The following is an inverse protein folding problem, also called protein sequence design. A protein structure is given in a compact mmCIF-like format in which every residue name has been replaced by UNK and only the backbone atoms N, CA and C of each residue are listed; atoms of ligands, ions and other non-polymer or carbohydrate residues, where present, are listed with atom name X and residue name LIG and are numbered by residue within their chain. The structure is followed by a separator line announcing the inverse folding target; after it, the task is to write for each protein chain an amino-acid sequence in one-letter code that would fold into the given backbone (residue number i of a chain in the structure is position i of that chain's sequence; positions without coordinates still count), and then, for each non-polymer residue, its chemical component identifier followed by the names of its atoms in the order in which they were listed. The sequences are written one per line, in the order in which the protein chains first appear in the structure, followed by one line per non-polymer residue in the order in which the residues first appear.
data_IF_673481003948
#
_entry.id   IF_673481003948
#
_cell.length_a   1.000
_cell.length_b   1.000
_cell.length_c   1.000
_cell.angle_alpha   90.00
_cell.angle_beta   90.00
_cell.angle_gamma   90.00
#
_symmetry.space_group_name_H-M   'P 1'
#
loop_
_entity.id
_entity.type
_entity.pdbx_description
1 polymer ?
#
# COMPACT_ATOMS: atom_id res chain seq x y z
N UNK A 1 -13.77 -3.68 6.95
CA UNK A 1 -13.88 -5.27 6.58
C UNK A 1 -14.67 -5.83 5.75
N UNK A 2 -14.27 -6.30 4.41
CA UNK A 2 -15.70 -6.72 3.65
C UNK A 2 -15.26 -8.11 3.51
N UNK A 3 -16.45 -8.90 3.57
CA UNK A 3 -16.68 -10.06 3.60
C UNK A 3 -16.96 -10.74 2.19
N UNK A 4 -17.61 -9.96 1.56
CA UNK A 4 -17.51 -10.17 -0.08
C UNK A 4 -16.86 -10.19 -1.06
N UNK A 5 -15.80 -9.02 -0.69
CA UNK A 5 -14.65 -8.82 -1.18
C UNK A 5 -14.00 -10.24 -1.14
N UNK A 6 -13.90 -10.80 0.54
CA UNK A 6 -12.74 -12.16 0.85
C UNK A 6 -13.05 -13.21 -0.05
N UNK A 7 -14.77 -13.32 -0.21
CA UNK A 7 -15.14 -14.67 -1.24
C UNK A 7 -14.96 -14.27 -2.94
N UNK A 8 -14.91 -13.12 -3.58
CA UNK A 8 -14.27 -12.98 -4.60
C UNK A 8 -12.89 -13.71 -4.74
N UNK A 9 -11.97 -13.43 -3.76
CA UNK A 9 -10.07 -13.60 -3.82
C UNK A 9 -10.33 -15.30 -3.45
N UNK A 10 -11.49 -15.66 -2.40
CA UNK A 10 -11.56 -17.30 -2.81
C UNK A 10 -11.67 -17.52 -4.19
N UNK A 11 -12.67 -17.05 -5.04
CA UNK A 11 -13.36 -17.68 -6.72
C UNK A 11 -12.23 -17.29 -7.36
N UNK A 12 -11.06 -16.37 -7.23
CA UNK A 12 -9.99 -16.38 -7.92
C UNK A 12 -9.02 -17.18 -7.63
N UNK A 13 -8.73 -17.81 -6.23
CA UNK A 13 -7.89 -18.48 -5.91
C UNK A 13 -8.19 -19.66 -6.88
N UNK A 14 -9.09 -20.28 -6.88
CA UNK A 14 -10.39 -21.22 -7.48
C UNK A 14 -10.15 -21.27 -8.72
N UNK A 15 -10.25 -20.35 -9.48
CA UNK A 15 -9.95 -20.04 -10.86
C UNK A 15 -8.55 -20.32 -11.20
N UNK A 16 -7.97 -19.95 -10.36
CA UNK A 16 -6.02 -20.13 -10.50
C UNK A 16 -5.38 -21.20 -10.29
N UNK A 17 -6.30 -22.31 -9.88
CA UNK A 17 -5.87 -23.56 -9.41
C UNK A 17 -5.96 -23.96 -7.85
N UNK A 18 -5.98 -25.48 -7.48
CA UNK A 18 -6.25 -26.00 -6.30
C UNK A 18 -4.76 -25.09 -5.62
N UNK A 19 -3.75 -25.10 -5.97
CA UNK A 19 -2.42 -25.10 -5.73
C UNK A 19 -2.37 -23.73 -4.93
N UNK A 20 -3.17 -22.40 -6.10
CA UNK A 20 -3.23 -21.47 -5.20
C UNK A 20 -4.08 -21.63 -3.89
N UNK A 21 -5.22 -21.95 -3.86
CA UNK A 21 -5.86 -22.55 -2.44
C UNK A 21 -5.17 -22.99 -1.14
N UNK A 22 -4.27 -24.17 -1.85
CA UNK A 22 -3.58 -24.65 -0.47
C UNK A 22 -2.71 -23.81 0.11
N UNK A 23 -2.14 -22.90 -0.81
CA UNK A 23 -1.20 -22.01 -0.12
C UNK A 23 -1.74 -20.82 0.21
N UNK A 24 -3.15 -20.47 -0.18
CA UNK A 24 -3.31 -19.04 0.57
C UNK A 24 -4.77 -19.14 1.33
N UNK A 25 -4.22 -18.40 2.48
CA UNK A 25 -5.30 -18.54 3.47
C UNK A 25 -6.01 -16.71 2.95
N UNK A 26 -7.17 -16.69 3.20
CA UNK A 26 -8.20 -15.27 3.07
C UNK A 26 -8.84 -15.22 4.22
N UNK A 27 -8.45 -14.32 5.12
CA UNK A 27 -8.97 -13.35 6.41
C UNK A 27 -9.77 -12.58 6.21
N UNK A 28 -10.98 -12.18 6.51
CA UNK A 28 -11.80 -11.06 6.79
C UNK A 28 -11.28 -10.64 7.70
N UNK A 29 -10.17 -9.69 8.11
CA UNK A 29 -10.43 -9.38 9.59
C UNK A 29 -9.27 -7.75 9.42
N UNK A 30 -9.58 -6.95 10.41
CA UNK A 30 -8.61 -5.55 10.21
C UNK A 30 -7.37 -5.71 10.56
N UNK A 31 -6.71 -5.43 9.65
CA UNK A 31 -4.84 -5.37 9.58
C UNK A 31 -4.47 -4.20 10.64
N UNK A 32 -5.50 -3.59 10.83
CA UNK A 32 -4.92 -2.83 11.99
C UNK A 32 -4.70 -3.12 13.44
N UNK A 33 -5.49 -4.40 13.49
CA UNK A 33 -5.56 -5.14 14.79
C UNK A 33 -5.14 -6.19 14.69
N UNK A 34 -3.48 -6.92 14.52
CA UNK A 34 -3.00 -7.77 14.27
C UNK A 34 -3.64 -8.90 15.35
N UNK A 35 -3.59 -8.97 16.63
CA UNK A 35 -4.06 -9.48 17.71
C UNK A 35 -5.11 -10.35 17.43
N UNK A 36 -5.80 -9.74 16.41
CA UNK A 36 -7.40 -10.76 15.88
C UNK A 36 -7.09 -11.70 15.12
N UNK A 37 -5.85 -12.03 14.09
CA UNK A 37 -6.26 -12.69 13.47
C UNK A 37 -4.49 -12.96 13.03
N UNK A 38 -3.36 -12.91 13.48
CA UNK A 38 -2.01 -13.24 13.48
C UNK A 38 -1.75 -14.27 14.53
N UNK A 39 -0.77 -15.50 13.44
CA UNK A 39 -0.62 -16.36 14.61
C UNK A 39 0.74 -16.38 15.20
N UNK A 40 1.07 -15.07 15.47
CA UNK A 40 2.73 -15.42 16.05
C UNK A 40 3.64 -15.05 15.42
N UNK A 41 3.47 -15.88 14.05
CA UNK A 41 4.54 -16.19 12.77
C UNK A 41 4.98 -15.40 11.91
N UNK A 42 6.22 -14.70 11.98
CA UNK A 42 6.86 -13.42 11.29
C UNK A 42 6.76 -13.63 10.04
N UNK A 43 6.47 -12.53 9.42
CA UNK A 43 6.75 -12.79 7.74
C UNK A 43 7.52 -11.86 6.90
N UNK A 44 8.28 -13.03 5.52
CA UNK A 44 9.15 -12.59 5.33
C UNK A 44 9.41 -11.40 4.11
N UNK A 45 7.96 -11.40 4.04
CA UNK A 45 6.98 -10.28 3.20
C UNK A 45 5.78 -10.12 3.39
N UNK A 46 5.67 -8.26 3.32
CA UNK A 46 4.16 -7.90 3.70
C UNK A 46 3.84 -6.98 2.27
N UNK A 47 3.11 -6.87 1.58
CA UNK A 47 2.60 -6.12 0.49
C UNK A 47 1.36 -5.48 1.06
N UNK A 48 1.63 -4.00 1.40
CA UNK A 48 0.25 -3.08 2.17
C UNK A 48 -0.15 -2.37 0.81
N UNK A 49 -1.39 -2.78 0.56
CA UNK A 49 -2.34 -1.65 -0.68
C UNK A 49 -3.29 -0.86 0.62
N UNK A 50 -2.57 0.17 0.89
CA UNK A 50 -3.07 0.84 1.70
C UNK A 50 -4.84 1.66 0.94
N UNK A 51 -5.93 1.36 1.92
CA UNK A 51 -7.16 3.03 1.80
C UNK A 51 -6.58 4.19 1.69
N UNK A 52 -7.02 4.68 -0.02
CA UNK A 52 -6.69 5.96 -0.05
C UNK A 52 -7.43 6.59 -0.84
N UNK A 53 -7.55 7.92 -1.40
CA UNK A 53 -8.42 8.48 -2.10
C UNK A 53 -8.41 8.03 -3.34
N UNK A 54 -7.50 7.22 -4.03
CA UNK A 54 -8.15 6.87 -4.93
C UNK A 54 -7.51 7.52 -6.04
N UNK A 55 -7.21 8.98 -5.97
CA UNK A 55 -6.49 10.46 -6.84
C UNK A 55 -5.97 9.78 -7.89
N UNK A 56 -5.37 8.39 -7.92
CA UNK A 56 -4.77 8.51 -9.58
C UNK A 56 -5.70 7.78 -10.17
N UNK A 57 -6.42 7.05 -9.98
CA UNK A 57 -7.26 6.00 -11.00
C UNK A 57 -8.64 6.78 -11.50
N UNK A 58 -8.34 8.26 -11.28
CA UNK A 58 -9.76 8.79 -11.79
C UNK A 58 -9.98 8.87 -12.88
N UNK A 59 -8.95 8.21 -14.06
CA UNK A 59 -9.48 8.52 -15.72
C UNK A 59 -10.48 6.96 -15.94
N UNK A 60 -10.02 5.74 -15.05
CA UNK A 60 -11.08 4.92 -14.92
C UNK A 60 -11.81 5.07 -14.11
N UNK A 61 -12.22 5.87 -12.94
CA UNK A 61 -12.88 6.12 -11.66
C UNK A 61 -13.33 7.62 -11.91
N UNK A 62 -13.82 8.53 -12.54
CA UNK A 62 -14.46 9.56 -12.82
C UNK A 62 -14.78 10.06 -11.67
N UNK A 63 -15.84 9.57 -11.41
CA UNK A 63 -16.52 9.64 -10.30
C UNK A 63 -15.82 10.04 -8.67
N UNK A 64 -14.64 9.52 -8.54
CA UNK A 64 -13.72 9.91 -7.40
C UNK A 64 -13.45 11.10 -7.20
N UNK A 65 -13.46 11.72 -8.30
CA UNK A 65 -13.41 13.23 -8.14
C UNK A 65 -14.36 14.11 -7.37
N UNK A 66 -15.46 13.88 -7.64
CA UNK A 66 -16.90 14.34 -6.88
C UNK A 66 -17.64 13.36 -5.53
N UNK A 67 -17.17 12.25 -5.13
CA UNK A 67 -16.86 11.75 -4.22
C UNK A 67 -15.90 11.79 -2.93
N UNK A 68 -14.66 12.85 -3.09
CA UNK A 68 -13.65 13.13 -2.41
C UNK A 68 -13.45 14.76 -1.36
N UNK A 69 -13.72 14.54 -0.32
CA UNK A 69 -13.49 15.91 -0.06
C UNK A 69 -12.13 15.93 0.75
N UNK A 70 -12.22 17.60 0.97
CA UNK A 70 -10.47 18.03 1.22
C UNK A 70 -10.21 16.96 2.45
N UNK A 71 -10.76 16.86 3.73
CA UNK A 71 -10.34 16.45 4.73
C UNK A 71 -10.05 14.88 4.35
N UNK A 72 -10.87 14.34 3.51
CA UNK A 72 -10.51 12.46 2.85
C UNK A 72 -8.97 12.02 3.00
N UNK A 73 -7.90 12.89 2.31
CA UNK A 73 -6.56 13.00 2.37
C UNK A 73 -6.16 13.08 3.72
N UNK A 74 -6.55 13.64 4.75
CA UNK A 74 -5.32 13.54 5.74
C UNK A 74 -6.09 12.37 6.63
N UNK A 75 -7.45 12.32 6.79
CA UNK A 75 -8.04 11.00 7.24
C UNK A 75 -7.81 9.60 6.55
N UNK A 76 -7.82 9.71 6.04
CA UNK A 76 -6.92 8.12 4.72
C UNK A 76 -5.32 8.34 5.04
N UNK A 77 -4.50 9.64 5.31
CA UNK A 77 -3.02 9.37 5.75
C UNK A 77 -3.06 8.91 7.44
N UNK A 78 -3.95 9.11 7.90
CA UNK A 78 -4.04 8.88 9.25
C UNK A 78 -3.74 7.31 10.06
N UNK A 79 -4.79 7.09 8.85
CA UNK A 79 -5.10 5.22 8.44
C UNK A 79 -4.44 4.90 8.37
N UNK A 80 -3.74 4.74 7.01
CA UNK A 80 -2.46 4.47 6.55
C UNK A 80 -1.09 4.44 7.17
N UNK A 81 -0.91 5.67 8.40
CA UNK A 81 0.12 5.43 9.52
C UNK A 81 -0.28 4.28 10.30
N UNK A 82 -1.25 4.59 10.61
CA UNK A 82 -2.17 3.04 11.84
C UNK A 82 -1.73 1.66 11.21
N UNK A 83 -2.03 1.59 9.68
CA UNK A 83 -1.94 0.06 9.02
C UNK A 83 -0.68 0.12 9.52
N UNK A 84 0.52 1.00 8.82
CA UNK A 84 1.94 0.78 8.53
C UNK A 84 2.87 0.19 10.15
N UNK A 85 2.06 1.28 11.38
CA UNK A 85 2.37 0.92 12.21
C UNK A 85 2.17 -0.29 13.28
N UNK A 86 1.05 -1.03 12.86
CA UNK A 86 0.55 -2.38 13.06
C UNK A 86 1.12 -3.69 12.40
N UNK A 87 1.60 -3.13 10.94
CA UNK A 87 2.08 -4.85 10.58
C UNK A 87 3.62 -4.81 10.22
N UNK A 88 4.26 -3.43 11.10
CA UNK A 88 5.20 -3.24 10.75
C UNK A 88 6.33 -4.38 12.22
N UNK A 89 5.81 -4.20 12.79
CA UNK A 89 6.23 -5.63 14.27
C UNK A 89 5.89 -6.71 13.81
N UNK A 90 5.31 -7.26 12.66
CA UNK A 90 5.16 -8.25 12.13
C UNK A 90 5.90 -8.96 11.10
N UNK A 91 6.84 -7.95 10.42
CA UNK A 91 8.08 -8.12 9.47
C UNK A 91 8.75 -8.72 10.38
N UNK A 92 9.60 -10.32 9.90
CA UNK A 92 10.59 -10.88 10.33
C UNK A 92 11.94 -9.97 10.32
N UNK A 93 13.27 -9.87 10.92
CA UNK A 93 14.14 -9.26 10.56
C UNK A 93 14.87 -9.56 9.26
N UNK A 94 15.10 -8.21 8.73
CA UNK A 94 15.49 -8.60 6.99
C UNK A 94 14.27 -8.92 6.25
N UNK A 95 13.42 -8.76 6.51
CA UNK A 95 12.16 -8.74 5.83
C UNK A 95 11.80 -7.40 5.08
N UNK A 96 10.97 -7.67 3.90
CA UNK A 96 10.34 -6.31 3.20
C UNK A 96 9.08 -6.27 3.00
N UNK A 97 8.50 -4.63 3.33
CA UNK A 97 7.42 -4.31 2.95
C UNK A 97 6.96 -3.16 1.94
N UNK A 98 6.34 -3.60 1.33
CA UNK A 98 5.75 -3.10 -0.38
C UNK A 98 5.16 -2.49 -0.03
N UNK A 99 5.06 -1.04 0.87
CA UNK A 99 3.58 0.21 0.32
C UNK A 99 3.41 0.35 -0.89
N UNK A 100 1.87 0.10 -1.07
CA UNK A 100 1.30 1.06 -2.16
C UNK A 100 0.28 1.50 -1.51
N UNK A 101 -0.17 2.49 -3.03
CA UNK A 101 -1.32 3.48 -2.97
C UNK A 101 -1.80 3.93 -4.64
N UNK A 102 -3.05 3.52 -4.52
CA UNK A 102 -3.28 4.83 -5.99
C UNK A 102 -3.25 6.31 -5.62
N UNK A 103 -2.95 6.49 -5.09
CA UNK A 103 -2.83 7.99 -5.12
C UNK A 103 -1.77 8.77 -5.85
N UNK A 104 -2.00 9.89 -5.57
CA UNK A 104 -1.34 10.97 -6.31
C UNK A 104 -0.34 11.99 -5.29
N UNK A 105 -1.44 12.01 -3.77
CA UNK A 105 -1.25 12.99 -3.09
C UNK A 105 0.22 12.32 -2.13
N UNK A 106 0.86 13.72 -2.19
CA UNK A 106 2.49 13.29 -1.46
C UNK A 106 1.65 12.85 0.23
N UNK A 107 0.55 13.67 0.52
CA UNK A 107 0.28 12.93 2.02
C UNK A 107 -0.26 11.06 1.96
N UNK A 108 -0.92 10.85 1.17
CA UNK A 108 -0.82 9.13 1.07
C UNK A 108 0.22 8.61 0.41
N UNK A 109 1.47 9.14 0.31
CA UNK A 109 2.59 8.24 -0.40
C UNK A 109 3.80 8.61 0.22
N UNK A 110 4.29 9.88 -0.45
CA UNK A 110 5.78 10.18 0.26
C UNK A 110 6.07 10.52 1.84
N UNK A 111 5.13 11.26 2.33
CA UNK A 111 4.74 12.03 3.57
C UNK A 111 4.47 10.90 4.60
N UNK A 112 4.20 10.18 4.27
CA UNK A 112 3.37 8.99 5.21
C UNK A 112 4.75 8.10 5.24
N UNK A 113 5.24 7.95 4.22
CA UNK A 113 6.48 6.92 4.57
C UNK A 113 7.52 7.59 5.28
N UNK A 114 7.79 8.99 4.49
CA UNK A 114 8.74 9.55 5.68
C UNK A 114 8.95 9.91 6.99
N UNK A 115 7.59 9.63 7.21
CA UNK A 115 7.10 9.86 8.88
C UNK A 115 6.94 8.80 9.55
N UNK A 116 6.98 7.67 8.92
CA UNK A 116 7.14 6.20 9.34
C UNK A 116 8.30 6.21 9.90
N UNK A 117 9.50 6.19 8.67
CA UNK A 117 10.97 6.22 8.84
C UNK A 117 11.45 6.81 9.32
N UNK A 118 11.07 8.21 10.04
CA UNK A 118 11.30 8.58 11.12
C UNK A 118 10.91 8.11 12.25
N UNK A 119 10.29 7.46 12.83
CA UNK A 119 9.58 6.98 14.02
C UNK A 119 10.06 5.76 13.36
N UNK A 120 10.80 5.13 12.90
CA UNK A 120 11.06 3.47 13.30
C UNK A 120 12.84 3.23 12.31
N UNK A 121 13.99 3.05 13.49
CA UNK A 121 15.03 3.32 13.31
C UNK A 121 15.55 2.03 12.78
N UNK A 122 14.59 0.90 12.58
CA UNK A 122 15.19 -0.49 12.13
C UNK A 122 14.38 -0.40 11.28
N UNK A 123 13.86 0.26 10.38
CA UNK A 123 13.14 0.73 9.18
C UNK A 123 13.95 1.69 7.66
N UNK A 124 14.53 0.90 6.61
CA UNK A 124 15.23 1.70 5.92
C UNK A 124 14.57 1.27 4.15
N UNK A 125 14.39 2.61 3.48
CA UNK A 125 14.05 2.66 2.37
C UNK A 125 14.78 1.61 1.16
N UNK A 126 14.42 0.98 0.28
CA UNK A 126 14.80 0.72 -0.83
C UNK A 126 14.63 1.19 -1.90
N UNK A 127 15.52 1.46 -2.57
CA UNK A 127 15.06 1.67 -4.57
C UNK A 127 13.77 1.08 -5.13
N UNK A 128 12.65 2.18 -4.63
CA UNK A 128 11.58 2.06 -5.79
C UNK A 128 11.30 2.69 -6.43
N UNK A 129 9.75 2.72 -7.26
CA UNK A 129 9.33 3.87 -7.94
C UNK A 129 8.78 4.93 -7.51
N UNK A 130 8.52 5.05 -6.13
CA UNK A 130 7.91 6.39 -5.90
C UNK A 130 6.29 6.75 -6.57
N UNK A 131 6.29 7.81 -6.68
CA UNK A 131 4.99 8.64 -7.13
C UNK A 131 5.14 8.41 -8.95
N UNK A 132 3.94 7.43 -9.16
CA UNK A 132 4.05 7.12 -10.39
C UNK A 132 2.64 8.01 -10.69
N UNK A 133 2.74 9.41 -11.98
CA UNK A 133 2.17 10.28 -12.33
C UNK A 133 1.54 10.28 -13.34
N UNK A 134 0.38 10.17 -13.72
CA UNK A 134 -0.39 10.52 -15.19
C UNK A 134 -0.27 11.52 -15.85
N UNK A 135 0.51 11.12 -17.01
CA UNK A 135 -0.04 12.73 -18.07
C UNK A 135 2.14 12.96 -18.56
N UNK A 136 2.27 13.78 -19.16
CA UNK A 136 3.14 14.80 -19.53
C UNK A 136 4.09 15.11 -18.89
N UNK A 137 4.83 14.71 -18.56
CA UNK A 137 5.87 15.55 -17.70
C UNK A 137 5.88 16.92 -18.21
N UNK A 138 5.11 18.29 -16.90
CA UNK A 138 5.96 19.47 -17.56
C UNK A 138 7.45 19.41 -18.00
N UNK A 139 7.76 20.08 -18.68
CA UNK A 139 9.51 20.29 -18.78
C UNK A 139 9.76 20.99 -17.65
N UNK A 140 11.15 20.35 -17.26
CA UNK A 140 11.54 20.78 -16.20
C UNK A 140 11.20 20.08 -14.38
N UNK A 141 10.52 19.41 -14.25
CA UNK A 141 10.61 18.26 -13.29
C UNK A 141 11.86 17.08 -13.31
N UNK A 142 12.48 16.77 -12.24
CA UNK A 142 13.56 15.86 -12.41
C UNK A 142 12.79 15.12 -12.39
N UNK A 143 13.02 13.58 -13.66
CA UNK A 143 12.86 12.66 -14.31
C UNK A 143 12.67 11.21 -13.52
N UNK A 144 13.24 11.33 -12.39
CA UNK A 144 13.47 10.72 -11.11
C UNK A 144 12.08 9.87 -11.04
N UNK A 145 10.90 10.60 -10.54
CA UNK A 145 9.60 10.11 -10.52
C UNK A 145 9.04 9.81 -11.91
N UNK A 146 9.09 8.69 -12.58
CA UNK A 146 8.09 8.17 -13.48
C UNK A 146 8.42 8.33 -15.05
N UNK A 147 8.89 7.76 -15.51
CA UNK A 147 9.29 7.73 -17.06
C UNK A 147 7.40 7.04 -17.63
N UNK A 148 6.84 7.56 -18.47
CA UNK A 148 5.88 6.87 -19.53
C UNK A 148 4.45 6.91 -18.75
N UNK A 149 3.78 7.57 -18.88
CA UNK A 149 2.92 8.48 -19.53
C UNK A 149 1.55 7.91 -19.75
N UNK A 150 1.06 6.71 -19.69
CA UNK A 150 0.31 5.73 -19.66
C UNK A 150 -0.82 4.78 -18.88
N UNK A 151 -0.05 5.00 -17.53
CA UNK A 151 -0.58 4.00 -16.75
C UNK A 151 -1.49 5.38 -15.86
N UNK A 152 -2.37 4.60 -14.70
CA UNK A 152 -2.76 5.07 -14.22
C UNK A 152 -1.80 6.17 -12.32
N UNK A 153 -2.14 6.70 -11.70
CA UNK A 153 -1.34 7.51 -10.75
C UNK A 153 -1.37 6.40 -9.17
N UNK A 154 -0.23 6.22 -9.09
CA UNK A 154 0.35 4.91 -7.83
C UNK A 154 1.32 5.09 -7.42
N UNK A 155 1.90 5.48 -6.08
CA UNK A 155 2.92 5.34 -5.01
C UNK A 155 3.42 3.96 -4.31
N UNK A 156 4.68 3.96 -4.51
CA UNK A 156 5.25 2.74 -4.05
C UNK A 156 6.62 2.82 -3.55
N UNK A 157 6.87 2.55 -2.30
CA UNK A 157 7.28 2.48 -1.20
C UNK A 157 8.14 1.16 -0.65
N UNK A 158 9.45 0.79 -0.88
CA UNK A 158 9.80 -0.64 -0.68
C UNK A 158 10.50 -0.77 0.82
N UNK A 159 10.43 -1.13 1.77
CA UNK A 159 10.93 -0.94 2.72
C UNK A 159 11.22 -2.10 3.69
N UNK A 160 12.83 -1.97 4.21
CA UNK A 160 13.46 -3.22 4.85
C UNK A 160 13.51 -3.43 6.16
N UNK A 161 13.18 -4.17 6.74
CA UNK A 161 13.49 -4.18 8.27
C UNK A 161 14.57 -4.94 8.76
N UNK A 162 15.35 -3.60 9.73
CA UNK A 162 17.18 -4.14 9.67
C UNK A 162 16.87 -5.75 10.28
N UNK A 163 17.98 -6.46 10.09
CA UNK A 163 18.65 -7.79 10.90
C UNK A 163 18.78 -8.10 12.15
N UNK A 164 19.36 -6.72 12.65
CA UNK A 164 19.45 -6.61 14.35
C UNK A 164 18.70 -6.28 14.99
#
# INVERSE_FOLDING_TARGET
VDAARCQRIGENLQRLGVQAQERAKVRAADAAQPEQWWDGVAFDAILLDAPCTASGIVRRHPDVRWLRRPEDSAQLAKAQAQLLKAVWPLLAPGGRLLYCTCSVFRAEGDDSVQAFLQRNTDARMLPSPGHLITGKIPMGLPVEHNALGEHDGFYYALLEKDRD
#
